data_IF_251323709062
#
_entry.id   IF_251323709062
#
_cell.length_a   1.000
_cell.length_b   1.000
_cell.length_c   1.000
_cell.angle_alpha   90.00
_cell.angle_beta   90.00
_cell.angle_gamma   90.00
#
_symmetry.space_group_name_H-M   'P 1'
#
loop_
_entity.id
_entity.type
_entity.pdbx_description
1 polymer ?
#
# COMPACT_ATOMS: atom_id res chain seq x y z
N UNK A 1 -29.65 -33.48 -13.13
CA UNK A 1 -28.53 -32.75 -13.80
C UNK A 1 -30.12 -31.81 -14.75
N UNK A 2 -30.31 -30.97 -14.57
CA UNK A 2 -31.51 -29.81 -14.97
C UNK A 2 -30.68 -29.37 -16.44
N UNK A 3 -31.66 -29.02 -17.25
CA UNK A 3 -31.61 -28.87 -18.91
C UNK A 3 -30.94 -27.29 -19.31
N UNK A 4 -29.67 -26.94 -19.37
CA UNK A 4 -29.35 -25.64 -19.77
C UNK A 4 -30.07 -25.11 -20.21
N UNK A 5 -30.91 -24.04 -20.10
CA UNK A 5 -31.41 -22.93 -21.03
C UNK A 5 -30.95 -22.46 -22.49
N UNK A 6 -31.52 -22.45 -23.32
CA UNK A 6 -30.87 -21.73 -24.89
C UNK A 6 -30.16 -20.43 -24.73
N UNK A 7 -30.47 -19.52 -23.64
CA UNK A 7 -30.52 -17.97 -23.85
C UNK A 7 -29.47 -17.11 -22.90
N UNK A 8 -28.31 -18.06 -22.60
CA UNK A 8 -27.47 -17.75 -21.79
C UNK A 8 -26.14 -18.29 -22.36
N UNK A 9 -25.16 -17.77 -23.25
CA UNK A 9 -24.05 -17.92 -23.43
C UNK A 9 -22.67 -18.22 -22.93
N UNK A 10 -23.12 -17.72 -21.50
CA UNK A 10 -22.34 -17.60 -20.33
C UNK A 10 -22.60 -19.14 -19.71
N UNK A 11 -21.59 -20.04 -19.24
CA UNK A 11 -21.42 -21.23 -18.93
C UNK A 11 -21.98 -20.29 -17.42
N UNK A 12 -23.01 -21.36 -16.43
CA UNK A 12 -23.29 -20.77 -15.24
C UNK A 12 -22.07 -21.60 -14.50
N UNK A 13 -20.75 -20.79 -14.18
CA UNK A 13 -19.35 -21.24 -13.04
C UNK A 13 -20.35 -21.00 -11.89
N UNK A 14 -20.43 -22.32 -11.42
CA UNK A 14 -20.33 -23.00 -10.10
C UNK A 14 -19.81 -22.42 -9.21
N UNK A 15 -19.31 -20.95 -8.49
CA UNK A 15 -18.99 -20.55 -7.55
C UNK A 15 -18.08 -22.22 -6.38
N UNK A 16 -17.11 -22.20 -6.80
CA UNK A 16 -16.56 -23.23 -5.87
C UNK A 16 -17.05 -22.83 -4.90
N UNK A 17 -18.01 -24.19 -3.90
CA UNK A 17 -18.31 -23.51 -2.72
C UNK A 17 -16.62 -23.49 -1.40
N UNK A 18 -17.12 -21.95 -0.92
CA UNK A 18 -15.98 -21.60 -0.24
C UNK A 18 -16.19 -22.13 0.78
N UNK A 19 -15.91 -23.29 1.42
CA UNK A 19 -15.44 -24.42 2.47
C UNK A 19 -14.59 -23.19 3.28
N UNK A 20 -15.67 -22.38 3.82
CA UNK A 20 -14.74 -21.00 4.82
C UNK A 20 -14.14 -21.56 6.04
N UNK A 21 -12.95 -22.39 6.37
CA UNK A 21 -12.68 -23.22 7.16
C UNK A 21 -12.92 -22.36 8.56
N UNK A 22 -13.73 -23.18 9.01
CA UNK A 22 -13.63 -22.42 10.81
C UNK A 22 -12.53 -21.94 11.84
N UNK A 23 -11.64 -22.74 11.47
CA UNK A 23 -10.30 -22.64 11.97
C UNK A 23 -9.80 -20.78 12.29
N UNK A 24 -9.90 -20.15 11.62
CA UNK A 24 -9.67 -18.62 11.90
C UNK A 24 -10.43 -18.01 12.65
N UNK A 25 -11.56 -18.32 12.88
CA UNK A 25 -12.70 -17.54 13.68
C UNK A 25 -12.51 -18.11 15.33
N UNK A 26 -12.06 -19.43 15.48
CA UNK A 26 -11.68 -19.57 17.08
C UNK A 26 -9.97 -19.29 17.23
N UNK A 27 -8.79 -19.02 16.30
CA UNK A 27 -7.66 -18.46 16.70
C UNK A 27 -7.86 -16.82 16.78
N UNK A 28 -9.04 -16.21 16.56
CA UNK A 28 -9.31 -14.85 16.73
C UNK A 28 -10.01 -14.62 18.31
N UNK A 29 -10.79 -15.73 18.43
CA UNK A 29 -11.83 -15.94 19.74
C UNK A 29 -10.84 -16.01 20.97
N UNK A 30 -9.96 -16.94 21.16
CA UNK A 30 -8.57 -17.66 21.59
C UNK A 30 -7.81 -16.59 22.00
N UNK A 31 -7.50 -15.58 20.94
CA UNK A 31 -6.02 -14.50 21.08
C UNK A 31 -7.02 -13.49 22.07
N UNK A 32 -8.14 -13.22 21.27
CA UNK A 32 -8.61 -12.17 22.00
C UNK A 32 -9.02 -12.69 23.09
N UNK A 33 -9.29 -13.24 23.63
CA UNK A 33 -9.90 -13.84 25.05
C UNK A 33 -8.61 -13.97 26.06
N UNK A 34 -7.73 -14.57 25.29
CA UNK A 34 -5.86 -14.51 26.00
C UNK A 34 -5.47 -13.30 26.74
N UNK A 35 -5.14 -12.51 25.49
CA UNK A 35 -4.82 -11.25 25.70
C UNK A 35 -5.69 -10.24 26.28
N UNK A 36 -7.05 -10.29 26.75
CA UNK A 36 -7.95 -9.49 27.82
C UNK A 36 -7.50 -10.34 28.99
N UNK A 37 -7.71 -11.40 29.27
CA UNK A 37 -7.18 -12.46 30.19
C UNK A 37 -5.88 -11.96 30.50
N UNK A 38 -4.79 -11.66 30.05
CA UNK A 38 -3.35 -11.28 30.78
C UNK A 38 -3.25 -10.05 30.33
N UNK A 39 -4.11 -8.95 29.74
CA UNK A 39 -4.10 -7.28 30.17
C UNK A 39 -4.84 -7.17 31.83
N UNK A 40 -5.94 -8.03 32.23
CA UNK A 40 -6.94 -7.91 33.55
C UNK A 40 -5.62 -8.02 34.47
N UNK A 41 -5.14 -9.19 34.35
CA UNK A 41 -3.74 -9.93 35.62
C UNK A 41 -2.69 -9.07 35.38
N UNK A 42 -2.19 -8.28 34.20
CA UNK A 42 -1.09 -7.21 34.37
C UNK A 42 -1.85 -6.22 34.98
N UNK A 43 -3.19 -5.90 34.60
CA UNK A 43 -3.65 -4.47 35.79
C UNK A 43 -3.66 -4.53 36.93
N UNK A 44 -3.79 -5.72 37.66
CA UNK A 44 -3.95 -6.37 38.42
C UNK A 44 -2.84 -6.32 39.43
N UNK A 45 -1.59 -6.84 38.95
CA UNK A 45 -0.44 -7.10 39.54
C UNK A 45 -0.01 -5.88 39.40
N UNK A 46 0.00 -4.66 38.42
CA UNK A 46 0.16 -3.49 38.93
C UNK A 46 0.29 -2.45 39.48
N UNK A 47 -1.33 -2.50 39.92
CA UNK A 47 -2.05 -1.55 40.81
C UNK A 47 -2.65 -1.81 42.45
N UNK A 48 -2.67 -3.69 42.62
CA UNK A 48 -2.73 -3.68 43.67
C UNK A 48 -1.70 -3.81 44.54
N UNK A 49 -1.51 -3.63 45.72
CA UNK A 49 -0.49 -3.19 47.12
C UNK A 49 -0.22 -4.97 47.38
N UNK A 50 1.15 -4.90 47.53
CA UNK A 50 1.94 -5.93 48.05
C UNK A 50 1.27 -7.13 48.91
N UNK A 51 0.60 -6.69 50.44
CA UNK A 51 -0.11 -7.27 51.09
C UNK A 51 -1.44 -8.10 50.26
N UNK A 52 -1.95 -7.96 49.60
CA UNK A 52 -2.74 -8.52 48.85
C UNK A 52 -2.25 -9.76 47.68
N UNK A 53 -1.23 -9.66 46.79
CA UNK A 53 -0.21 -10.21 46.18
C UNK A 53 0.22 -11.60 47.53
N UNK A 54 0.75 -11.34 48.19
CA UNK A 54 1.44 -12.05 49.17
C UNK A 54 0.41 -12.85 49.86
N UNK A 55 -0.67 -12.20 50.04
CA UNK A 55 -2.03 -12.92 50.59
C UNK A 55 -2.64 -14.18 49.42
N UNK A 56 -2.49 -13.88 48.29
CA UNK A 56 -2.60 -14.88 47.19
C UNK A 56 -1.75 -16.17 47.01
N UNK A 57 -0.66 -15.81 47.84
CA UNK A 57 0.62 -16.91 47.49
C UNK A 57 1.67 -16.81 46.72
N UNK A 58 1.82 -15.43 46.48
CA UNK A 58 2.67 -15.13 45.18
C UNK A 58 3.17 -14.25 46.04
N UNK A 59 4.78 -15.17 46.05
CA UNK A 59 6.32 -14.51 47.49
C UNK A 59 7.27 -13.57 46.66
N UNK A 60 7.23 -14.24 45.19
CA UNK A 60 8.19 -13.56 44.08
C UNK A 60 7.24 -13.36 42.98
N UNK A 61 7.59 -11.60 42.64
CA UNK A 61 6.82 -11.66 41.31
C UNK A 61 8.06 -10.29 40.68
N UNK A 62 8.06 -9.96 39.63
CA UNK A 62 8.84 -8.93 39.27
C UNK A 62 8.76 -7.56 39.87
N UNK A 63 10.12 -6.83 39.27
CA UNK A 63 9.76 -5.55 39.93
C UNK A 63 8.70 -4.86 39.39
N UNK A 64 8.01 -3.83 39.95
CA UNK A 64 6.94 -3.15 40.05
C UNK A 64 6.99 -2.10 38.93
N UNK A 65 8.04 -1.20 38.41
CA UNK A 65 9.01 -1.01 37.17
C UNK A 65 8.46 -1.41 36.28
N UNK A 66 8.76 -2.66 36.30
CA UNK A 66 7.97 -2.78 34.66
C UNK A 66 6.76 -2.29 34.05
N UNK A 67 5.61 -2.56 35.52
CA UNK A 67 4.63 -1.95 35.16
C UNK A 67 4.56 -0.74 33.84
N UNK A 68 5.45 0.62 34.11
CA UNK A 68 5.54 1.68 33.67
C UNK A 68 6.68 1.27 32.39
N UNK A 69 7.94 0.33 32.31
CA UNK A 69 8.77 0.10 31.28
C UNK A 69 7.87 -0.44 29.81
N UNK A 70 6.96 -1.39 29.86
CA UNK A 70 6.49 -1.89 29.03
C UNK A 70 5.76 -1.26 28.12
N UNK A 71 4.66 -0.63 28.36
CA UNK A 71 3.85 0.28 28.01
C UNK A 71 4.71 1.66 27.49
N UNK A 72 6.29 2.08 28.09
CA UNK A 72 6.98 3.42 27.45
C UNK A 72 8.35 2.47 26.20
N UNK A 73 8.47 1.13 26.29
CA UNK A 73 8.69 0.73 25.25
C UNK A 73 7.88 0.44 24.21
N UNK A 74 7.04 0.09 24.30
CA UNK A 74 6.24 -0.36 23.33
C UNK A 74 5.33 0.74 22.80
N UNK A 75 5.28 2.01 22.71
CA UNK A 75 5.24 3.43 22.14
C UNK A 75 6.63 3.72 21.65
N UNK A 76 7.92 3.26 21.86
CA UNK A 76 9.19 3.51 21.39
C UNK A 76 9.57 2.49 20.78
N UNK A 77 8.76 1.35 20.04
CA UNK A 77 8.82 0.02 19.26
C UNK A 77 7.89 0.63 18.15
N UNK A 78 6.40 1.24 18.58
CA UNK A 78 5.79 1.69 17.46
C UNK A 78 6.39 2.72 16.62
N UNK A 79 6.62 3.11 17.32
CA UNK A 79 7.42 4.77 16.65
C UNK A 79 8.48 4.60 15.98
N UNK A 80 9.66 3.50 16.40
CA UNK A 80 11.04 2.88 15.59
C UNK A 80 10.19 2.48 14.41
N UNK A 81 9.14 1.55 14.23
CA UNK A 81 8.78 0.51 13.25
C UNK A 81 7.98 1.76 12.09
N UNK A 82 7.47 2.84 12.78
CA UNK A 82 6.89 3.67 11.61
C UNK A 82 8.17 4.89 11.10
N UNK A 83 9.24 5.18 12.09
CA UNK A 83 10.24 5.63 11.08
C UNK A 83 10.89 4.59 10.32
N UNK A 84 11.56 3.28 11.03
CA UNK A 84 12.14 2.26 9.81
C UNK A 84 11.28 1.79 8.65
N UNK A 85 9.69 2.23 8.56
CA UNK A 85 9.22 1.77 7.50
C UNK A 85 9.20 3.13 6.55
N UNK A 86 9.02 4.40 7.00
CA UNK A 86 9.49 5.61 6.35
C UNK A 86 10.89 5.64 5.48
N UNK A 87 11.73 5.11 6.51
CA UNK A 87 13.12 4.98 5.98
C UNK A 87 13.48 3.91 5.19
N UNK A 88 12.76 3.07 4.90
CA UNK A 88 12.87 2.38 4.04
C UNK A 88 11.66 2.65 2.53
N UNK A 89 10.82 3.26 2.91
CA UNK A 89 9.66 3.93 1.79
C UNK A 89 11.18 4.92 0.83
N UNK A 90 11.47 5.83 1.76
CA UNK A 90 12.14 6.66 1.26
C UNK A 90 13.49 5.89 0.19
N UNK A 91 13.95 4.72 0.83
CA UNK A 91 15.61 3.93 0.31
C UNK A 91 15.35 3.89 -0.72
N UNK A 92 13.82 3.14 -0.71
CA UNK A 92 13.23 2.34 -2.14
C UNK A 92 12.66 3.57 -3.29
N UNK A 93 12.68 4.91 -2.81
CA UNK A 93 12.17 5.61 -4.19
C UNK A 93 12.95 6.04 -4.86
N UNK A 94 12.75 5.93 -6.68
CA UNK A 94 13.65 5.97 -7.69
C UNK A 94 13.80 7.45 -7.46
N UNK A 95 14.92 7.84 -8.36
CA UNK A 95 15.32 9.12 -8.45
C UNK A 95 14.30 10.34 -8.72
N UNK A 96 14.13 11.63 -8.46
CA UNK A 96 13.39 12.16 -8.63
C UNK A 96 13.45 12.84 -10.34
N UNK A 97 14.52 12.22 -11.18
CA UNK A 97 14.58 12.59 -12.25
C UNK A 97 13.97 11.48 -13.08
N UNK A 98 13.42 10.49 -12.90
CA UNK A 98 13.20 9.15 -13.20
C UNK A 98 12.16 9.10 -13.84
N UNK A 99 11.80 9.09 -14.86
CA UNK A 99 10.35 8.83 -15.52
C UNK A 99 9.48 7.41 -14.28
N UNK A 100 9.72 6.91 -14.18
CA UNK A 100 9.32 5.08 -13.20
C UNK A 100 9.14 6.27 -11.99
N UNK A 101 9.12 7.40 -11.49
CA UNK A 101 8.10 8.06 -10.28
C UNK A 101 7.60 7.86 -10.54
N UNK A 102 6.37 8.42 -11.84
CA UNK A 102 5.46 8.83 -12.43
C UNK A 102 4.68 7.96 -13.22
N UNK A 103 5.81 6.91 -14.10
CA UNK A 103 5.04 6.14 -14.63
C UNK A 103 5.00 4.60 -14.08
N UNK A 104 3.81 3.67 -14.46
CA UNK A 104 4.25 2.29 -13.69
C UNK A 104 4.34 1.05 -14.86
N UNK A 105 4.17 0.05 -15.04
CA UNK A 105 4.72 -0.90 -15.80
C UNK A 105 3.94 -1.20 -16.92
N UNK A 106 2.46 -0.52 -17.03
CA UNK A 106 1.59 -0.67 -18.20
C UNK A 106 1.73 0.63 -18.76
N UNK A 107 2.22 1.74 -18.48
CA UNK A 107 2.59 3.12 -19.10
C UNK A 107 3.10 2.60 -20.81
N UNK A 108 2.79 3.32 -21.75
CA UNK A 108 2.97 2.70 -22.84
C UNK A 108 3.87 4.15 -23.34
N UNK A 109 4.74 4.33 -22.92
CA UNK A 109 5.88 5.27 -23.63
C UNK A 109 7.06 4.84 -24.51
N UNK A 110 7.19 5.89 -25.43
CA UNK A 110 8.09 5.45 -26.64
C UNK A 110 9.84 5.45 -25.81
N UNK A 111 10.56 3.88 -26.47
CA UNK A 111 11.62 3.86 -25.57
C UNK A 111 13.06 5.23 -26.08
N UNK A 112 13.33 5.07 -24.85
CA UNK A 112 14.52 6.56 -25.41
C UNK A 112 15.37 6.01 -25.79
N UNK A 113 15.80 5.83 -26.65
CA UNK A 113 16.94 5.26 -27.36
C UNK A 113 18.07 6.55 -27.76
N UNK A 114 19.06 6.20 -26.92
CA UNK A 114 20.72 7.24 -26.80
C UNK A 114 20.85 7.83 -28.12
N UNK A 115 19.61 7.32 -29.43
CA UNK A 115 20.13 8.19 -30.38
C UNK A 115 18.68 8.13 -31.30
N UNK A 116 17.79 9.24 -30.62
CA UNK A 116 16.91 9.27 -31.40
C UNK A 116 17.23 10.21 -32.78
N UNK A 117 16.96 10.12 -33.97
CA UNK A 117 16.96 10.71 -35.12
C UNK A 117 16.11 11.54 -35.47
N UNK A 118 14.85 11.12 -34.61
CA UNK A 118 13.58 11.92 -34.38
C UNK A 118 12.59 11.61 -33.39
N UNK A 119 11.85 12.77 -32.72
CA UNK A 119 11.08 12.43 -31.60
C UNK A 119 10.10 11.56 -32.23
N UNK A 120 9.96 10.31 -31.21
CA UNK A 120 8.72 9.59 -31.67
C UNK A 120 7.18 9.81 -31.76
N UNK A 121 6.92 11.10 -31.08
CA UNK A 121 5.41 11.65 -31.11
C UNK A 121 5.76 12.03 -32.32
N UNK A 122 6.76 12.75 -32.87
CA UNK A 122 6.51 13.76 -34.54
C UNK A 122 6.67 12.33 -35.37
N UNK A 123 7.39 11.04 -35.15
CA UNK A 123 6.60 10.38 -36.53
C UNK A 123 5.33 10.07 -36.54
N UNK A 124 4.50 10.18 -35.55
CA UNK A 124 2.88 9.96 -35.34
C UNK A 124 2.35 10.82 -36.20
N UNK A 125 2.72 12.04 -36.60
CA UNK A 125 2.26 13.49 -36.93
C UNK A 125 2.26 13.23 -38.62
N UNK A 126 2.89 12.41 -39.12
CA UNK A 126 2.87 12.39 -40.63
C UNK A 126 1.37 12.02 -41.23
N UNK A 127 0.73 12.71 -42.55
CA UNK A 127 -0.15 12.85 -43.16
C UNK A 127 -0.77 11.46 -43.08
N UNK A 128 -0.07 10.15 -43.17
CA UNK A 128 -0.24 8.55 -43.68
C UNK A 128 0.40 7.64 -42.61
N UNK A 129 1.01 8.13 -41.32
CA UNK A 129 1.65 7.35 -40.23
C UNK A 129 0.54 6.69 -39.66
N UNK A 130 0.38 5.84 -39.11
CA UNK A 130 0.02 4.81 -38.04
C UNK A 130 0.49 5.15 -37.06
N UNK A 131 0.13 5.86 -35.71
CA UNK A 131 0.30 6.04 -34.94
C UNK A 131 0.28 5.06 -33.97
N UNK A 132 1.42 4.43 -33.12
CA UNK A 132 1.26 3.36 -31.72
C UNK A 132 0.68 3.50 -30.97
N UNK A 133 -0.09 3.03 -29.97
CA UNK A 133 -1.09 3.81 -29.18
C UNK A 133 0.23 3.80 -28.24
N UNK A 134 0.41 5.32 -27.71
CA UNK A 134 1.20 5.80 -27.17
C UNK A 134 0.27 6.34 -25.91
N UNK A 135 0.69 6.39 -24.79
CA UNK A 135 0.55 7.69 -23.47
C UNK A 135 1.29 9.13 -23.78
N UNK A 136 0.37 9.86 -24.10
CA UNK A 136 1.12 11.32 -24.47
C UNK A 136 1.17 12.29 -23.18
N UNK A 137 2.27 12.72 -22.45
CA UNK A 137 2.29 13.59 -21.79
C UNK A 137 1.56 15.20 -21.61
N UNK A 138 0.86 14.95 -20.61
CA UNK A 138 -0.08 16.26 -20.98
C UNK A 138 0.55 17.55 -21.19
N UNK A 139 2.18 17.94 -20.52
CA UNK A 139 2.77 19.19 -21.12
C UNK A 139 2.97 19.16 -22.80
N UNK A 140 2.28 17.89 -23.30
CA UNK A 140 3.00 18.18 -24.69
C UNK A 140 1.66 18.62 -25.03
N UNK A 141 0.09 17.79 -25.09
CA UNK A 141 -0.82 17.71 -25.43
C UNK A 141 -1.14 19.28 -25.31
N UNK A 142 -1.16 19.76 -23.62
CA UNK A 142 -1.50 21.16 -23.66
C UNK A 142 -0.69 22.29 -24.65
N UNK A 143 0.64 22.25 -24.91
CA UNK A 143 1.20 22.50 -25.43
C UNK A 143 0.94 22.50 -27.41
N UNK A 144 0.95 21.60 -27.50
CA UNK A 144 -0.21 21.47 -29.07
C UNK A 144 -1.38 22.15 -28.98
N UNK A 145 -2.20 22.08 -28.03
CA UNK A 145 -4.02 22.37 -28.54
C UNK A 145 -3.81 23.66 -28.11
N UNK A 146 -3.17 24.29 -26.67
CA UNK A 146 -3.30 25.72 -26.74
C UNK A 146 -2.22 26.60 -26.25
N UNK A 147 -1.23 26.09 -27.17
CA UNK A 147 0.20 27.00 -27.38
C UNK A 147 -0.27 27.82 -28.20
N UNK A 148 -0.80 28.87 -28.61
CA UNK A 148 -1.15 29.44 -29.69
C UNK A 148 -0.18 29.77 -30.85
N UNK A 149 -0.47 29.96 -31.73
CA UNK A 149 0.62 30.28 -32.93
C UNK A 149 2.21 30.66 -32.49
N UNK A 150 3.51 30.60 -33.24
CA UNK A 150 4.64 30.94 -32.28
C UNK A 150 4.47 33.01 -32.58
N UNK A 151 4.17 33.34 -33.25
CA UNK A 151 3.25 34.92 -33.30
C UNK A 151 2.97 35.33 -32.16
N UNK A 152 1.91 35.01 -31.22
CA UNK A 152 1.47 35.80 -30.38
C UNK A 152 2.41 35.30 -29.14
N UNK A 153 3.14 34.67 -29.27
CA UNK A 153 3.81 34.48 -28.26
C UNK A 153 5.34 35.15 -28.14
N UNK A 154 6.01 35.89 -28.97
CA UNK A 154 7.01 36.58 -29.14
C UNK A 154 6.57 38.16 -28.94
N UNK A 155 5.13 38.21 -28.75
CA UNK A 155 4.57 39.55 -28.43
C UNK A 155 4.22 40.05 -26.94
N UNK A 156 4.49 38.33 -25.88
CA UNK A 156 3.82 38.60 -25.00
C UNK A 156 5.11 38.72 -23.81
N UNK A 157 6.45 38.44 -23.84
CA UNK A 157 7.86 38.85 -23.25
C UNK A 157 7.91 39.98 -24.02
#
# INVERSE_FOLDING_TARGET
MDPTSPRSPLAQLTKPEQRKSRAPEFYGFVAWSSTYTLFILYVLWALLPDTWIVYLGIEWYPNREWAILLPAYSVVLILLTYFTYWALALYNTPDLDELSTITDTHAHIPSISPMPTANPYLSAAVPDAIPAPFDIPIGLVNRVLYAGPPALRAKRE
#
